data_IF_541570499318
#
_entry.id   IF_541570499318
#
_cell.length_a   1.000
_cell.length_b   1.000
_cell.length_c   1.000
_cell.angle_alpha   90.00
_cell.angle_beta   90.00
_cell.angle_gamma   90.00
#
_symmetry.space_group_name_H-M   'P 1'
#
loop_
_entity.id
_entity.type
_entity.pdbx_description
1 polymer ?
#
# COMPACT_ATOMS: atom_id res chain seq x y z
N UNK A 1 -5.11 2.15 -11.90
CA UNK A 1 -3.91 2.71 -13.13
C UNK A 1 -3.15 3.97 -12.52
N UNK A 2 -3.75 5.48 -12.64
CA UNK A 2 -2.82 6.16 -11.73
C UNK A 2 -2.55 6.08 -10.64
N UNK A 3 -3.75 5.45 -9.30
CA UNK A 3 -3.57 5.78 -8.22
C UNK A 3 -2.80 4.52 -7.61
N UNK A 4 -2.41 3.12 -8.63
CA UNK A 4 -1.72 2.55 -8.30
C UNK A 4 -0.18 2.89 -8.66
N UNK A 5 -0.23 3.46 -9.24
CA UNK A 5 1.66 4.50 -9.80
C UNK A 5 2.23 5.06 -8.31
N UNK A 6 0.56 5.74 -7.80
CA UNK A 6 1.00 6.75 -6.75
C UNK A 6 1.31 6.13 -5.74
N UNK A 7 0.46 5.18 -5.17
CA UNK A 7 0.57 4.12 -4.09
C UNK A 7 1.89 3.63 -4.16
N UNK A 8 2.71 2.93 -5.27
CA UNK A 8 3.66 2.44 -5.63
C UNK A 8 5.10 3.43 -4.96
N UNK A 9 4.86 4.62 -5.44
CA UNK A 9 5.78 5.65 -5.43
C UNK A 9 6.02 5.88 -3.82
N UNK A 10 4.68 6.54 -3.25
CA UNK A 10 4.43 6.73 -1.97
C UNK A 10 5.29 5.47 -1.03
N UNK A 11 5.03 4.12 -1.58
CA UNK A 11 5.12 3.15 -0.72
C UNK A 11 6.90 3.02 -0.56
N UNK A 12 7.44 3.22 -1.80
CA UNK A 12 8.86 2.83 -1.60
C UNK A 12 9.69 4.12 -1.24
N UNK A 13 9.39 5.52 -1.11
CA UNK A 13 9.50 6.55 -0.93
C UNK A 13 10.00 6.36 0.68
N UNK A 14 8.67 5.96 1.41
CA UNK A 14 8.64 5.61 2.57
C UNK A 14 9.23 4.47 2.95
N UNK A 15 9.02 3.52 2.49
CA UNK A 15 9.97 2.38 3.14
C UNK A 15 11.56 2.35 2.77
N UNK A 16 12.20 2.54 1.76
CA UNK A 16 13.42 2.60 1.64
C UNK A 16 14.22 3.71 1.94
N UNK A 17 13.67 5.12 2.64
CA UNK A 17 13.99 6.04 3.44
C UNK A 17 13.24 5.81 5.35
N UNK A 18 12.96 4.74 4.97
CA UNK A 18 12.43 4.56 6.72
C UNK A 18 12.20 5.39 7.65
N UNK A 19 11.14 5.95 6.36
CA UNK A 19 10.08 7.87 6.93
C UNK A 19 9.62 7.54 8.26
N UNK A 20 9.32 8.00 8.74
CA UNK A 20 8.62 8.17 10.11
C UNK A 20 7.15 9.00 9.76
N UNK A 21 6.27 8.49 9.26
CA UNK A 21 4.96 9.13 8.88
C UNK A 21 3.95 9.24 9.82
N UNK A 22 2.89 10.10 9.81
CA UNK A 22 1.68 9.87 10.74
C UNK A 22 0.88 8.90 10.96
N UNK A 23 0.13 8.17 11.93
CA UNK A 23 -0.40 7.50 12.28
C UNK A 23 -2.05 8.05 12.07
N UNK A 24 -2.55 7.18 11.16
CA UNK A 24 -4.24 7.21 11.56
C UNK A 24 -4.79 7.10 12.47
N UNK A 25 -5.34 7.92 12.85
CA UNK A 25 -6.19 7.59 14.59
C UNK A 25 -7.34 6.85 14.20
N UNK A 26 -7.19 5.62 14.40
CA UNK A 26 -8.21 5.13 14.07
C UNK A 26 -9.74 4.47 14.09
N UNK A 27 -10.25 5.76 15.51
CA UNK A 27 -11.21 5.83 15.89
C UNK A 27 -12.08 7.17 15.39
N UNK A 28 -11.46 7.23 14.47
CA UNK A 28 -12.24 8.39 12.98
C UNK A 28 -12.34 7.49 11.93
N UNK A 29 -13.23 8.19 11.37
CA UNK A 29 -13.41 8.15 9.93
C UNK A 29 -15.12 7.49 9.86
N UNK A 30 -15.61 6.81 8.66
CA UNK A 30 -17.18 6.97 8.82
C UNK A 30 -17.06 5.28 9.35
N UNK A 31 -18.72 5.07 10.00
CA UNK A 31 -19.24 4.15 10.07
C UNK A 31 -18.62 2.96 9.79
N UNK A 32 -18.71 2.51 8.43
CA UNK A 32 -18.30 1.30 7.87
C UNK A 32 -17.20 0.63 8.26
N UNK A 33 -15.49 1.64 8.04
CA UNK A 33 -14.57 1.49 8.63
C UNK A 33 -14.28 1.23 10.45
N UNK A 34 -15.06 1.97 10.88
CA UNK A 34 -15.10 1.82 12.31
C UNK A 34 -15.65 0.62 12.83
N UNK A 35 -16.66 -0.27 12.19
CA UNK A 35 -16.75 -1.80 12.14
C UNK A 35 -15.57 -2.32 11.91
N UNK A 36 -15.11 -2.22 10.88
CA UNK A 36 -14.25 -3.24 10.33
C UNK A 36 -12.97 -3.38 11.33
N UNK A 37 -12.78 -2.02 11.78
CA UNK A 37 -11.83 -2.06 12.51
C UNK A 37 -12.03 -2.46 14.25
N UNK A 38 -13.00 -2.24 14.97
CA UNK A 38 -13.72 -2.88 15.46
C UNK A 38 -13.81 -4.64 15.53
N UNK A 39 -14.25 -4.99 13.85
CA UNK A 39 -13.72 -6.35 14.48
C UNK A 39 -12.46 -6.91 13.83
N UNK A 40 -11.77 -6.12 13.77
CA UNK A 40 -10.04 -6.47 13.89
C UNK A 40 -9.39 -6.44 15.38
N UNK A 41 -10.36 -5.63 16.22
CA UNK A 41 -10.00 -5.91 17.39
C UNK A 41 -10.73 -6.80 17.85
N UNK A 42 -11.62 -7.57 17.59
CA UNK A 42 -11.81 -8.69 18.41
C UNK A 42 -11.25 -9.95 18.16
N UNK A 43 -10.08 -9.67 17.14
CA UNK A 43 -8.93 -10.83 16.97
C UNK A 43 -7.68 -10.54 18.04
N UNK A 44 -6.86 -11.44 18.22
CA UNK A 44 -4.89 -11.08 17.98
C UNK A 44 -4.53 -10.36 17.51
N UNK A 45 -4.91 -9.56 16.72
CA UNK A 45 -4.45 -8.63 15.57
C UNK A 45 -4.60 -7.29 16.40
N UNK A 46 -3.20 -6.63 15.96
CA UNK A 46 -2.96 -5.23 16.18
C UNK A 46 -2.84 -4.38 14.19
N UNK A 47 -3.73 -3.32 14.40
CA UNK A 47 -3.57 -2.79 12.94
C UNK A 47 -2.92 -0.98 13.41
N UNK A 48 -2.10 -1.05 12.30
CA UNK A 48 -1.38 0.35 12.07
C UNK A 48 -2.01 1.16 10.83
N UNK A 49 -2.44 2.20 10.91
CA UNK A 49 -2.36 2.82 9.46
C UNK A 49 -1.65 4.06 9.52
N UNK A 50 -0.63 4.26 8.42
CA UNK A 50 -0.09 5.48 8.24
C UNK A 50 -0.44 6.16 6.88
N UNK A 51 -0.97 7.57 6.98
CA UNK A 51 -0.34 8.42 5.84
C UNK A 51 0.66 8.87 5.17
N UNK A 52 0.78 8.27 4.37
CA UNK A 52 2.26 7.91 3.54
C UNK A 52 2.02 8.74 1.84
N UNK A 53 1.21 9.87 2.49
CA UNK A 53 0.83 11.12 1.05
C UNK A 53 2.35 11.74 0.79
N UNK A 54 2.62 11.69 -0.68
CA UNK A 54 4.05 12.35 -1.20
C UNK A 54 3.36 13.74 -1.73
N UNK A 55 4.49 14.25 -1.91
CA UNK A 55 4.46 15.71 -2.33
C UNK A 55 3.24 15.76 -3.69
N UNK A 56 3.27 14.84 -4.32
CA UNK A 56 1.81 14.42 -5.34
C UNK A 56 0.24 14.98 -4.50
N UNK A 57 -0.07 15.15 -3.44
CA UNK A 57 -0.85 15.06 -2.40
C UNK A 57 -2.36 14.08 -3.09
N UNK A 58 -1.94 13.02 -3.50
CA UNK A 58 -2.97 12.04 -3.50
C UNK A 58 -3.56 11.15 -1.93
N UNK A 59 -4.23 11.74 -1.25
CA UNK A 59 -4.48 10.37 -0.03
C UNK A 59 -3.47 9.64 -0.55
N UNK A 60 -2.41 8.49 0.09
CA UNK A 60 -1.74 7.36 0.32
C UNK A 60 -1.80 6.83 1.61
N UNK A 61 -2.17 5.47 1.90
CA UNK A 61 -1.99 5.11 3.22
C UNK A 61 -1.40 3.68 3.08
N UNK A 62 -0.54 3.22 3.60
CA UNK A 62 -0.14 1.83 4.16
C UNK A 62 -0.76 1.12 5.76
N UNK A 63 -1.70 0.29 5.42
CA UNK A 63 -1.92 -0.65 6.28
C UNK A 63 -0.87 -1.38 6.97
N UNK A 64 -0.82 -1.92 8.40
CA UNK A 64 -0.12 -3.04 8.89
C UNK A 64 -0.72 -3.46 9.65
N UNK A 65 -0.71 -5.15 9.86
CA UNK A 65 -1.43 -5.64 10.71
C UNK A 65 -0.14 -6.80 11.19
N UNK A 66 -0.01 -6.68 12.42
CA UNK A 66 0.91 -8.03 13.01
C UNK A 66 -0.19 -8.69 14.34
N UNK A 67 0.13 -9.86 13.69
CA UNK A 67 -0.01 -11.00 14.83
C UNK A 67 0.93 -11.43 15.99
N UNK A 68 0.13 -12.09 16.57
CA UNK A 68 0.89 -12.88 17.74
C UNK A 68 1.94 -13.86 17.43
N UNK A 69 1.30 -14.55 16.20
CA UNK A 69 1.77 -16.00 15.31
C UNK A 69 2.07 -15.62 14.09
N UNK A 70 2.67 -16.33 13.41
CA UNK A 70 3.29 -16.58 11.96
C UNK A 70 1.84 -16.83 11.19
N UNK A 71 1.37 -15.65 9.97
CA UNK A 71 2.70 -14.65 9.60
C UNK A 71 2.37 -13.71 10.53
N UNK A 72 3.50 -12.78 10.61
CA UNK A 72 3.88 -11.91 12.40
C UNK A 72 3.48 -9.95 11.62
N UNK A 73 3.91 -9.93 10.39
CA UNK A 73 3.54 -8.81 9.69
C UNK A 73 3.08 -8.97 8.47
N UNK A 74 1.96 -8.25 8.26
CA UNK A 74 1.55 -8.05 6.75
C UNK A 74 1.14 -6.56 6.50
N UNK A 75 1.01 -5.98 5.20
CA UNK A 75 0.81 -4.76 4.98
C UNK A 75 -0.13 -4.90 3.78
N UNK A 76 -0.79 -3.62 3.40
CA UNK A 76 -1.74 -3.20 1.79
C UNK A 76 -1.56 -1.59 2.13
N UNK A 77 -1.20 -1.36 0.45
CA UNK A 77 -1.13 0.12 0.33
C UNK A 77 -2.52 0.46 -0.51
N UNK A 78 -2.35 1.64 -0.46
CA UNK A 78 -3.38 2.06 -1.44
C UNK A 78 -3.80 3.77 -1.49
N UNK A 79 -3.70 3.92 -2.60
CA UNK A 79 -3.76 5.34 -3.21
C UNK A 79 -5.42 5.51 -3.40
N UNK A 80 -6.10 6.56 -2.88
CA UNK A 80 -7.34 7.50 -3.75
C UNK A 80 -8.00 8.84 -2.63
N UNK A 81 -8.15 9.33 -3.88
CA UNK A 81 -8.72 11.20 -3.23
C UNK A 81 -9.29 11.34 -2.69
N UNK A 82 -10.38 9.98 -1.84
CA UNK A 82 -11.08 9.78 -1.17
C UNK A 82 -10.51 9.31 0.00
N UNK A 83 -10.05 9.64 0.77
CA UNK A 83 -9.08 9.47 1.93
C UNK A 83 -9.49 8.47 2.76
N UNK A 84 -10.99 8.57 3.37
CA UNK A 84 -11.96 6.77 3.83
C UNK A 84 -11.94 5.75 2.45
N UNK A 85 -11.97 6.07 1.69
CA UNK A 85 -11.67 4.64 0.71
C UNK A 85 -10.92 4.02 0.67
N UNK A 86 -9.79 5.17 0.51
CA UNK A 86 -8.57 4.94 0.40
C UNK A 86 -7.86 4.14 1.27
N UNK A 87 -7.68 4.66 2.83
CA UNK A 87 -7.63 3.89 4.00
C UNK A 87 -8.56 2.62 4.24
N UNK A 88 -9.72 2.66 3.91
CA UNK A 88 -10.40 1.06 3.78
C UNK A 88 -9.62 -0.08 3.31
N UNK A 89 -9.33 0.36 1.68
CA UNK A 89 -9.14 -0.45 0.88
C UNK A 89 -7.52 -1.01 1.21
N UNK A 90 -6.91 -0.22 1.96
CA UNK A 90 -5.57 -0.54 2.41
C UNK A 90 -5.63 -1.17 3.71
N UNK A 91 -6.27 -1.01 4.36
CA UNK A 91 -6.63 -2.41 5.45
C UNK A 91 -7.62 -3.57 4.98
N UNK A 92 -7.93 -3.68 4.00
CA UNK A 92 -8.62 -4.92 3.02
C UNK A 92 -7.36 -5.87 2.08
N UNK A 93 -6.64 -4.46 1.57
CA UNK A 93 -5.56 -5.43 1.19
C UNK A 93 -4.28 -5.74 2.26
N UNK A 94 -4.59 -5.32 3.49
CA UNK A 94 -3.16 -6.10 4.24
C UNK A 94 -4.12 -7.00 4.86
N UNK A 95 -5.80 -7.56 4.87
CA UNK A 95 -6.08 -8.86 5.33
C UNK A 95 -5.87 -9.84 4.07
N UNK A 96 -6.02 -9.52 3.05
CA UNK A 96 -6.03 -10.32 1.87
C UNK A 96 -4.76 -10.85 1.76
N UNK A 97 -3.56 -9.84 2.28
CA UNK A 97 -1.97 -10.37 2.03
C UNK A 97 -2.09 -11.54 3.41
N UNK A 98 -2.66 -10.96 4.17
CA UNK A 98 -2.59 -12.07 5.82
C UNK A 98 -3.22 -13.01 5.49
N UNK A 99 -3.99 -13.74 4.45
CA UNK A 99 -4.32 -14.87 3.79
C UNK A 99 -3.72 -15.56 2.97
N UNK A 100 -3.07 -14.57 2.15
CA UNK A 100 -2.08 -15.08 1.32
C UNK A 100 -0.67 -15.45 2.08
N UNK A 101 -0.52 -15.02 3.04
CA UNK A 101 0.97 -15.41 3.48
C UNK A 101 1.11 -16.14 4.42
N UNK A 102 -0.36 -16.68 5.22
CA UNK A 102 -0.67 -18.05 5.81
C UNK A 102 -0.51 -19.10 4.65
N UNK A 103 -1.31 -19.07 4.08
CA UNK A 103 -0.71 -20.09 2.60
C UNK A 103 0.58 -20.03 2.05
N UNK A 104 1.05 -19.49 1.91
CA UNK A 104 2.56 -19.38 0.98
C UNK A 104 3.37 -19.99 2.28
N UNK A 105 3.18 -19.58 3.78
CA UNK A 105 4.10 -20.00 4.75
C UNK A 105 3.85 -21.46 5.12
N UNK A 106 2.23 -21.84 4.87
CA UNK A 106 1.54 -23.52 4.81
C UNK A 106 2.59 -24.32 3.51
N UNK A 107 2.17 -23.32 2.25
CA UNK A 107 3.24 -24.01 1.50
C UNK A 107 4.84 -24.39 1.48
N UNK A 108 5.38 -23.74 1.82
CA UNK A 108 7.14 -23.25 2.54
C UNK A 108 7.45 -23.20 3.84
N UNK A 109 6.71 -24.85 4.21
CA UNK A 109 7.52 -24.53 6.13
C UNK A 109 8.98 -24.87 6.37
N UNK A 110 9.90 -24.86 5.76
CA UNK A 110 11.13 -25.02 5.67
C UNK A 110 11.99 -23.79 4.94
N UNK A 111 10.90 -22.66 4.52
CA UNK A 111 11.96 -21.38 4.09
C UNK A 111 12.21 -20.66 4.64
N UNK A 112 13.95 -20.15 4.28
CA UNK A 112 14.59 -19.30 5.72
C UNK A 112 15.44 -18.30 4.63
N UNK A 113 15.36 -17.28 5.01
CA UNK A 113 15.52 -16.10 4.56
C UNK A 113 17.27 -15.89 5.08
N UNK A 114 18.45 -15.19 4.56
CA UNK A 114 19.58 -15.44 4.41
C UNK A 114 19.82 -14.21 5.41
N UNK A 115 20.54 -14.05 5.94
CA UNK A 115 20.97 -12.65 7.14
C UNK A 115 20.87 -11.18 6.34
N UNK A 116 21.65 -11.29 4.88
CA UNK A 116 22.08 -10.31 4.01
C UNK A 116 20.75 -9.75 3.07
N UNK A 117 19.88 -10.89 3.22
CA UNK A 117 18.44 -11.12 2.13
C UNK A 117 18.97 -11.30 0.96
N UNK A 118 19.79 -11.62 0.52
CA UNK A 118 20.50 -11.83 -0.40
C UNK A 118 19.58 -12.95 -1.75
N UNK A 119 18.83 -13.83 -0.76
CA UNK A 119 17.66 -14.93 -1.22
C UNK A 119 16.10 -13.69 -1.67
N UNK A 120 16.08 -12.88 -1.32
CA UNK A 120 14.77 -12.01 -1.23
C UNK A 120 15.07 -11.40 -2.84
N UNK A 121 14.31 -11.82 -3.58
CA UNK A 121 14.14 -11.51 -5.29
C UNK A 121 12.50 -10.69 -5.43
N UNK A 122 11.65 -11.32 -5.03
CA UNK A 122 10.36 -11.13 -5.44
C UNK A 122 9.60 -11.38 -4.20
N UNK A 123 8.09 -10.70 -4.49
CA UNK A 123 7.06 -10.00 -3.66
C UNK A 123 6.48 -11.56 -3.09
N UNK A 124 7.05 -12.80 -3.31
CA UNK A 124 6.37 -13.90 -1.88
C UNK A 124 7.53 -14.32 -1.42
N UNK A 125 8.42 -14.30 -1.41
CA UNK A 125 10.19 -14.28 -0.51
C UNK A 125 9.87 -12.94 0.55
N UNK A 126 9.46 -11.37 0.14
CA UNK A 126 9.55 -10.33 0.79
C UNK A 126 8.21 -10.84 1.54
N UNK A 127 6.88 -11.31 1.32
CA UNK A 127 5.82 -11.80 2.34
C UNK A 127 6.47 -12.63 3.13
N UNK A 128 7.35 -13.60 3.03
CA UNK A 128 7.61 -14.89 3.65
C UNK A 128 8.93 -14.14 4.63
N UNK A 129 9.27 -13.49 4.21
CA UNK A 129 10.57 -12.46 5.27
C UNK A 129 9.93 -11.69 6.67
N UNK A 130 8.75 -10.57 6.06
CA UNK A 130 7.99 -10.06 7.05
C UNK A 130 7.15 -10.96 8.11
N UNK A 131 6.61 -12.27 7.33
CA UNK A 131 6.30 -13.39 8.26
C UNK A 131 6.56 -13.67 9.33
N UNK A 132 7.65 -13.29 9.44
CA UNK A 132 8.56 -13.51 10.82
C UNK A 132 9.12 -12.62 11.89
N UNK A 133 8.98 -12.64 13.24
CA UNK A 133 8.87 -12.24 14.68
C UNK A 133 9.87 -11.03 14.32
N UNK A 134 11.11 -11.95 14.09
CA UNK A 134 12.67 -11.13 14.70
C UNK A 134 13.10 -9.89 13.69
N UNK A 135 12.21 -10.03 12.25
CA UNK A 135 12.54 -8.32 11.99
C UNK A 135 11.67 -7.12 12.45
N UNK A 136 10.79 -7.34 13.25
CA UNK A 136 9.72 -6.29 13.63
C UNK A 136 10.59 -5.61 14.65
N UNK A 137 11.74 -5.49 15.49
CA UNK A 137 12.63 -4.88 15.79
C UNK A 137 13.30 -3.43 14.79
N UNK A 138 13.49 -3.92 13.50
CA UNK A 138 13.69 -3.32 12.55
C UNK A 138 13.02 -2.10 11.79
N UNK A 139 11.58 -2.09 12.69
CA UNK A 139 10.38 -1.55 12.14
C UNK A 139 10.42 -0.65 12.86
N UNK A 140 11.19 -0.22 13.77
CA UNK A 140 10.88 1.15 14.23
C UNK A 140 10.60 2.51 14.14
N UNK A 141 11.00 2.61 13.20
CA UNK A 141 10.02 3.75 11.99
C UNK A 141 8.42 3.75 11.88
N UNK A 142 8.11 2.60 11.86
CA UNK A 142 6.62 2.03 12.10
C UNK A 142 5.90 2.12 13.39
N UNK A 143 7.05 1.45 14.29
CA UNK A 143 6.15 1.67 15.69
C UNK A 143 6.48 2.90 16.40
N UNK A 144 7.51 3.90 15.78
CA UNK A 144 7.66 4.76 16.80
C UNK A 144 7.20 6.41 15.42
N UNK A 145 6.16 6.00 14.78
CA UNK A 145 5.72 6.79 13.68
C UNK A 145 5.27 8.26 14.43
N UNK A 146 5.04 9.30 13.58
CA UNK A 146 4.55 10.38 13.81
C UNK A 146 3.08 10.93 14.73
N UNK A 147 2.35 11.78 15.79
CA UNK A 147 1.13 11.85 15.53
C UNK A 147 0.16 11.37 15.22
N UNK A 148 -0.81 10.94 16.06
CA UNK A 148 -1.74 10.64 15.41
C UNK A 148 -2.45 11.65 14.47
N UNK A 149 -2.95 11.16 12.93
CA UNK A 149 -3.40 12.46 12.31
C UNK A 149 -5.11 11.95 12.22
N UNK A 150 -6.43 12.37 12.25
CA UNK A 150 -7.53 12.22 12.05
C UNK A 150 -8.02 11.89 10.69
N UNK A 151 -8.50 10.94 10.06
CA UNK A 151 -8.61 10.56 8.75
C UNK A 151 -9.63 11.47 7.94
N UNK A 152 -11.04 12.27 8.88
CA UNK A 152 -11.61 13.05 8.47
C UNK A 152 -11.05 14.76 8.28
N UNK A 153 -9.63 15.04 8.77
CA UNK A 153 -8.93 16.24 8.49
C UNK A 153 -8.49 15.71 7.34
N UNK A 154 -8.22 14.81 6.46
CA UNK A 154 -7.59 14.99 5.24
C UNK A 154 -9.21 15.35 4.19
N UNK A 155 -8.68 16.02 3.39
CA UNK A 155 -9.33 16.82 2.04
C UNK A 155 -9.67 15.38 1.26
N UNK A 156 -11.26 15.54 1.73
CA UNK A 156 -11.84 14.34 0.49
C UNK A 156 -12.06 15.41 -0.93
N UNK A 157 -11.07 14.60 -2.18
CA UNK A 157 -11.04 16.01 -3.49
C UNK A 157 -11.77 14.94 -4.66
N UNK A 158 -12.56 13.44 -3.90
CA UNK A 158 -12.99 12.79 -5.05
C UNK A 158 -14.09 13.15 -5.77
N UNK A 159 -15.24 12.72 -6.52
CA UNK A 159 -16.03 13.14 -7.75
C UNK A 159 -16.40 11.67 -7.83
N UNK A 160 -18.50 11.86 -7.55
CA UNK A 160 -19.06 10.50 -8.56
C UNK A 160 -18.65 10.90 -9.89
N UNK A 161 -18.14 11.38 -10.62
CA UNK A 161 -18.00 11.46 -12.23
C UNK A 161 -16.66 10.93 -12.19
N UNK A 162 -15.67 9.68 -12.07
CA UNK A 162 -14.31 9.28 -12.77
C UNK A 162 -14.00 9.83 -13.58
N UNK A 163 -14.41 10.78 -14.26
CA UNK A 163 -13.32 11.56 -15.65
C UNK A 163 -12.75 12.74 -15.05
N UNK A 164 -13.60 13.31 -13.58
CA UNK A 164 -13.04 14.46 -12.96
C UNK A 164 -12.28 14.06 -11.92
N UNK A 165 -12.19 12.76 -11.22
CA UNK A 165 -11.26 12.22 -10.92
C UNK A 165 -9.72 12.09 -11.46
N UNK A 166 -9.86 11.47 -12.79
CA UNK A 166 -8.95 11.46 -13.53
C UNK A 166 -8.11 12.54 -13.87
N UNK A 167 -8.85 13.76 -14.19
CA UNK A 167 -8.39 15.12 -14.27
C UNK A 167 -7.74 15.62 -13.46
N UNK A 168 -8.51 15.39 -12.26
CA UNK A 168 -7.76 15.93 -10.61
C UNK A 168 -6.50 15.10 -10.83
N UNK A 169 -5.94 13.66 -10.65
CA UNK A 169 -5.33 12.95 -10.52
C UNK A 169 -4.36 13.79 -11.74
N UNK A 170 -4.26 13.80 -12.85
CA UNK A 170 -3.09 14.26 -14.28
C UNK A 170 -2.80 15.90 -13.73
N UNK A 171 -3.59 16.59 -13.11
CA UNK A 171 -3.63 18.01 -12.92
C UNK A 171 -2.57 18.29 -11.73
N UNK A 172 -2.53 17.38 -10.47
CA UNK A 172 -1.78 17.19 -9.46
C UNK A 172 0.15 16.43 -10.01
N UNK A 173 -0.52 15.97 -11.08
CA UNK A 173 0.90 14.84 -11.31
C UNK A 173 1.56 16.05 -12.41
N UNK A 174 0.68 16.89 -13.23
CA UNK A 174 1.54 17.83 -13.98
C UNK A 174 2.44 19.39 -13.35
N UNK A 175 1.52 20.07 -12.01
CA UNK A 175 1.85 20.43 -11.22
C UNK A 175 3.10 20.30 -10.80
N UNK A 176 3.19 19.01 -10.76
CA UNK A 176 4.96 18.23 -10.48
C UNK A 176 5.69 18.12 -11.61
N UNK A 177 5.14 18.58 -12.41
CA UNK A 177 6.66 18.81 -14.05
C UNK A 177 6.39 17.42 -14.21
N UNK A 178 5.12 16.51 -14.10
CA UNK A 178 5.52 14.83 -14.69
C UNK A 178 4.54 14.81 -15.51
N UNK A 179 4.41 13.90 -16.27
CA UNK A 179 3.86 13.80 -17.47
C UNK A 179 3.18 11.88 -17.10
N UNK A 180 1.76 11.91 -17.22
CA UNK A 180 1.49 10.33 -17.01
C UNK A 180 1.09 9.69 -19.01
N UNK A 181 1.56 8.58 -18.98
CA UNK A 181 1.28 7.81 -20.41
C UNK A 181 0.38 6.87 -20.37
N UNK A 182 -0.81 7.06 -20.71
CA UNK A 182 -1.74 5.74 -20.64
C UNK A 182 -1.79 5.33 -22.06
N UNK A 183 -1.66 3.54 -21.93
CA UNK A 183 -1.56 2.98 -22.97
C UNK A 183 -2.69 1.96 -22.81
N UNK A 184 -3.96 2.12 -23.67
CA UNK A 184 -4.51 0.88 -24.15
C UNK A 184 -4.02 -0.28 -24.39
N UNK A 185 -3.85 -1.09 -23.69
CA UNK A 185 -3.71 -2.78 -24.17
C UNK A 185 -4.54 -3.78 -23.74
N UNK A 186 -5.97 -3.31 -24.37
CA UNK A 186 -7.02 -4.49 -24.26
C UNK A 186 -6.91 -5.27 -25.39
N UNK A 187 -6.54 -6.67 -25.21
CA UNK A 187 -6.73 -8.00 -25.77
C UNK A 187 -7.81 -7.98 -26.40
N UNK A 188 -7.77 -8.42 -27.91
CA UNK A 188 -9.03 -8.99 -28.55
C UNK A 188 -10.22 -9.69 -27.64
N UNK A 189 -9.92 -10.49 -27.09
CA UNK A 189 -11.06 -11.34 -26.20
C UNK A 189 -11.45 -10.88 -24.91
N UNK A 190 -10.77 -9.43 -24.15
CA UNK A 190 -11.54 -8.82 -23.23
C UNK A 190 -11.86 -7.83 -24.45
N UNK A 191 -11.63 -6.93 -25.16
CA UNK A 191 -12.41 -6.42 -25.33
C UNK A 191 -14.07 -6.77 -26.12
N UNK A 192 -14.08 -8.57 -26.39
CA UNK A 192 -14.96 -8.93 -26.58
C UNK A 192 -16.67 -8.86 -26.18
N UNK A 193 -15.98 -9.14 -24.38
CA UNK A 193 -16.70 -9.02 -23.20
C UNK A 193 -17.26 -7.52 -22.41
N UNK A 194 -16.49 -6.29 -23.24
CA UNK A 194 -16.76 -5.21 -23.02
C UNK A 194 -15.28 -4.71 -21.94
N UNK A 195 -14.74 -5.50 -21.16
CA UNK A 195 -13.73 -4.28 -20.72
C UNK A 195 -12.65 -3.71 -21.59
N UNK A 196 -12.26 -3.10 -20.71
CA UNK A 196 -10.47 -2.05 -21.11
C UNK A 196 -9.76 -2.65 -20.34
N UNK A 197 -8.21 -2.49 -21.01
CA UNK A 197 -7.59 -2.81 -19.92
C UNK A 197 -6.08 -1.46 -20.58
N UNK A 198 -5.48 -1.07 -19.65
CA UNK A 198 -4.70 -0.07 -19.46
C UNK A 198 -3.25 -0.19 -18.76
N UNK A 199 -2.33 0.44 -19.47
CA UNK A 199 -1.26 0.03 -18.81
C UNK A 199 -0.83 1.78 -18.43
N UNK A 200 -0.48 2.29 -17.14
CA UNK A 200 -0.26 4.00 -16.92
C UNK A 200 1.82 3.43 -16.62
N UNK A 201 2.07 4.75 -16.91
CA UNK A 201 3.34 4.90 -16.76
C UNK A 201 3.58 6.66 -16.65
N UNK A 202 3.94 6.64 -14.80
CA UNK A 202 4.54 8.52 -15.16
C UNK A 202 6.06 8.10 -14.21
N UNK A 203 6.63 8.90 -15.74
CA UNK A 203 8.32 8.85 -15.73
C UNK A 203 8.76 9.88 -14.46
N UNK A 204 9.48 8.90 -13.79
CA UNK A 204 10.27 9.77 -12.60
C UNK A 204 9.27 9.63 -11.17
N UNK A 205 8.22 8.59 -11.82
CA UNK A 205 7.85 7.83 -10.39
C UNK A 205 8.74 6.91 -10.13
N UNK A 206 9.14 6.58 -8.74
CA UNK A 206 9.62 5.15 -8.18
C UNK A 206 8.74 3.75 -8.23
N UNK A 207 9.38 2.70 -8.90
CA UNK A 207 8.52 1.41 -9.19
C UNK A 207 8.87 0.92 -8.30
N UNK A 208 7.45 -0.32 -7.40
CA UNK A 208 7.66 -1.30 -6.70
C UNK A 208 8.86 -2.02 -6.88
N UNK A 209 9.61 -2.01 -5.98
CA UNK A 209 10.53 -3.23 -6.26
C UNK A 209 11.14 -3.99 -4.69
N UNK A 210 11.04 -5.26 -4.85
CA UNK A 210 10.72 -6.19 -3.74
C UNK A 210 12.47 -6.94 -4.12
N UNK A 211 13.29 -6.55 -4.77
CA UNK A 211 14.63 -7.18 -5.13
C UNK A 211 15.76 -6.49 -3.87
N UNK A 212 15.87 -7.38 -3.07
CA UNK A 212 17.24 -6.64 -2.01
C UNK A 212 18.63 -6.64 -2.94
N UNK A 213 19.19 -7.58 -3.91
CA UNK A 213 19.97 -7.73 -4.49
C UNK A 213 19.92 -6.56 -5.31
N UNK A 214 19.09 -6.35 -5.86
CA UNK A 214 19.18 -5.44 -7.21
C UNK A 214 17.81 -4.23 -7.27
N UNK A 215 18.52 -3.64 -6.34
CA UNK A 215 17.71 -2.21 -6.08
C UNK A 215 16.98 -1.15 -7.47
N UNK A 216 16.23 -0.78 -7.57
CA UNK A 216 15.83 -0.07 -8.69
C UNK A 216 16.11 1.52 -8.68
N UNK A 217 17.01 1.94 -9.18
CA UNK A 217 17.84 3.37 -8.47
C UNK A 217 17.26 4.47 -9.64
N UNK A 218 16.43 4.28 -10.35
CA UNK A 218 15.56 5.18 -12.10
C UNK A 218 16.13 4.92 -13.00
#
# INVERSE_FOLDING_TARGET
>A
GIYEVVERDAFMIWWLNKLKMPRIDLSTGDKFILRMIERIYYTDLELYVLDITTDIKIPSFVALIRGKSEPFLVCGARADLDPQLGMLQAVEEALQTKVWAKQLAKKNPDYRYMENFSNIANFREHVLLYAKIDLWPKLDFIINSAPSLKINDIPDKSSPNILENIKTCLKKISEKGKDAVIVNITSEDIATVGFYVVKVIIPGMQSLNANYRYRHLG
#
